data_IF_567138765166
#
_entry.id   IF_567138765166
#
_cell.length_a   1.000
_cell.length_b   1.000
_cell.length_c   1.000
_cell.angle_alpha   90.00
_cell.angle_beta   90.00
_cell.angle_gamma   90.00
#
_symmetry.space_group_name_H-M   'P 1'
#
loop_
_entity.id
_entity.type
_entity.pdbx_description
1 polymer ?
#
# COMPACT_ATOMS: atom_id res chain seq x y z
N UNK A 1 1.01 -0.84 9.80
CA UNK A 1 0.36 0.24 9.06
C UNK A 1 -0.72 -0.20 8.18
N UNK A 2 -1.89 0.70 7.70
CA UNK A 2 -3.08 0.48 7.04
C UNK A 2 -3.11 1.74 6.23
N UNK A 3 -2.55 1.52 4.97
CA UNK A 3 -2.65 2.76 4.13
C UNK A 3 -3.02 2.77 2.72
N UNK A 4 -3.01 3.79 1.75
CA UNK A 4 -2.93 4.04 0.42
C UNK A 4 -1.71 4.49 -0.46
N UNK A 5 -0.97 4.34 0.00
CA UNK A 5 0.62 4.77 -0.26
C UNK A 5 2.16 4.14 -0.31
N UNK A 6 2.59 3.97 -0.90
CA UNK A 6 4.30 2.66 -1.48
C UNK A 6 5.25 3.59 -0.36
N UNK A 7 5.28 4.86 -0.89
CA UNK A 7 6.40 5.61 -0.45
C UNK A 7 6.46 6.53 0.94
N UNK A 8 5.42 6.93 1.45
CA UNK A 8 4.99 6.81 2.92
C UNK A 8 3.81 5.53 3.96
N UNK A 9 3.29 5.42 3.89
CA UNK A 9 2.30 4.28 4.52
C UNK A 9 3.21 3.32 4.35
N UNK A 10 3.49 2.47 3.34
CA UNK A 10 4.30 1.15 3.01
C UNK A 10 5.48 0.96 3.46
N UNK A 11 6.72 1.71 2.92
CA UNK A 11 7.45 1.99 3.45
C UNK A 11 8.40 2.58 4.46
N UNK A 12 7.29 3.49 5.20
CA UNK A 12 7.65 4.29 6.70
C UNK A 12 7.40 3.62 7.47
N UNK A 13 6.07 2.60 7.70
CA UNK A 13 6.04 1.70 8.64
C UNK A 13 6.98 0.22 8.30
N UNK A 14 7.56 0.40 7.35
CA UNK A 14 8.49 -0.89 7.09
C UNK A 14 9.71 -0.58 7.58
N UNK A 15 10.20 0.57 7.32
CA UNK A 15 11.37 1.23 8.24
C UNK A 15 10.93 0.91 9.93
N UNK A 16 10.26 0.99 10.30
CA UNK A 16 9.89 0.72 12.10
C UNK A 16 9.44 -0.65 12.58
N UNK A 17 9.72 -1.24 10.98
CA UNK A 17 9.54 -2.98 11.37
C UNK A 17 8.04 -3.44 11.80
N UNK A 18 6.87 -2.56 11.60
CA UNK A 18 5.93 -2.84 11.26
C UNK A 18 5.32 -3.74 10.26
N UNK A 19 4.41 -4.34 10.66
CA UNK A 19 3.45 -4.89 9.14
C UNK A 19 2.55 -4.29 8.48
N UNK A 20 2.52 -4.45 7.03
CA UNK A 20 1.76 -3.38 6.57
C UNK A 20 0.68 -3.83 5.45
N UNK A 21 -0.50 -2.83 5.36
CA UNK A 21 -1.42 -3.32 4.21
C UNK A 21 -1.60 -2.40 3.34
N UNK A 22 -1.53 -2.45 2.28
CA UNK A 22 -1.76 -1.60 1.22
C UNK A 22 -3.58 -1.46 0.44
N UNK A 23 -4.60 -0.28 1.03
CA UNK A 23 -5.90 -0.09 0.19
C UNK A 23 -5.25 0.26 -0.88
N UNK A 24 -6.73 -0.10 -2.14
CA UNK A 24 -6.51 -0.03 -3.36
C UNK A 24 -7.14 0.65 -4.22
N UNK A 25 -8.29 0.82 -3.49
CA UNK A 25 -9.79 1.44 -4.03
C UNK A 25 -10.09 2.16 -3.47
N UNK A 26 -9.53 2.88 -2.40
CA UNK A 26 -9.79 4.13 -1.90
C UNK A 26 -8.57 4.73 -1.84
N UNK A 27 -8.45 6.38 -1.79
CA UNK A 27 -7.46 7.06 -1.52
C UNK A 27 -6.81 7.05 -3.41
N UNK A 28 -5.43 7.16 -2.42
CA UNK A 28 -4.13 7.66 -3.58
C UNK A 28 -3.94 6.73 -5.28
N UNK A 29 -4.53 5.55 -4.59
CA UNK A 29 -4.22 4.56 -5.39
C UNK A 29 -5.99 4.04 -6.46
N UNK A 30 -6.70 4.91 -6.16
CA UNK A 30 -8.46 4.44 -6.37
C UNK A 30 -8.30 4.52 -7.90
N UNK A 31 -8.92 3.42 -8.77
CA UNK A 31 -8.83 3.37 -10.36
C UNK A 31 -7.57 2.68 -10.79
N UNK A 32 -6.52 2.75 -10.47
CA UNK A 32 -5.19 2.43 -10.57
C UNK A 32 -4.72 0.73 -10.55
N UNK A 33 -3.87 0.06 -11.38
CA UNK A 33 -2.93 -1.21 -11.14
C UNK A 33 -1.92 -0.92 -9.88
N UNK A 34 -2.18 -0.92 -9.02
CA UNK A 34 -1.00 -0.95 -7.66
C UNK A 34 0.01 -2.16 -8.16
N UNK A 35 -0.57 -2.63 -8.77
CA UNK A 35 0.68 -3.93 -8.99
C UNK A 35 2.38 -3.48 -9.87
N UNK A 36 1.79 -2.62 -10.65
CA UNK A 36 3.34 -1.73 -11.66
C UNK A 36 3.37 -0.87 -10.98
N UNK A 37 3.48 -0.21 -10.39
CA UNK A 37 4.00 0.56 -9.32
C UNK A 37 4.49 0.09 -7.76
N UNK A 38 4.12 -1.21 -7.34
CA UNK A 38 5.49 -2.02 -6.64
C UNK A 38 6.24 -1.98 -7.29
N UNK A 39 6.38 -2.80 -8.51
CA UNK A 39 7.17 -3.50 -9.28
C UNK A 39 8.82 -2.60 -9.73
N UNK A 40 7.68 -1.10 -10.49
CA UNK A 40 8.77 0.03 -10.45
C UNK A 40 9.50 0.59 -9.37
N UNK A 41 8.63 0.55 -7.77
CA UNK A 41 9.12 1.05 -7.06
C UNK A 41 10.14 0.06 -5.72
N UNK A 42 9.75 -1.39 -6.14
CA UNK A 42 10.28 -2.23 -5.39
C UNK A 42 10.07 -2.04 -4.12
N UNK A 43 8.58 -1.76 -3.84
CA UNK A 43 8.14 -1.52 -2.10
C UNK A 43 6.84 -2.27 -2.26
N UNK A 44 6.79 -2.84 -1.24
CA UNK A 44 5.70 -4.27 -1.21
C UNK A 44 5.18 -4.37 -0.04
N UNK A 45 3.79 -4.19 0.40
CA UNK A 45 3.12 -4.22 1.65
C UNK A 45 3.12 -5.94 1.90
N UNK A 46 3.04 -6.27 3.19
CA UNK A 46 2.14 -7.44 3.54
C UNK A 46 1.06 -8.10 3.00
N UNK A 47 0.19 -7.34 2.82
CA UNK A 47 -1.49 -7.54 2.65
C UNK A 47 -1.52 -6.59 1.59
N UNK A 48 -2.49 -6.73 0.58
CA UNK A 48 -3.27 -5.98 -0.29
C UNK A 48 -4.88 -6.29 -0.03
N UNK A 49 -5.63 -5.24 0.00
CA UNK A 49 -7.36 -4.78 0.16
C UNK A 49 -7.78 -3.86 -0.71
N UNK A 50 -8.57 -4.32 -1.60
CA UNK A 50 -9.56 -3.38 -2.15
C UNK A 50 -9.66 -2.29 -1.14
N UNK A 51 -11.05 -2.46 -0.39
CA UNK A 51 -11.36 -1.38 0.99
C UNK A 51 -11.17 -1.85 2.11
N UNK A 52 -11.10 -0.48 2.84
CA UNK A 52 -10.68 -0.82 4.51
C UNK A 52 -12.24 -1.08 5.25
N UNK A 53 -13.03 -0.73 4.71
CA UNK A 53 -14.81 -0.87 4.74
C UNK A 53 -15.47 -1.07 3.99
N UNK A 54 -16.74 -1.94 4.10
CA UNK A 54 -17.65 -2.34 3.20
C UNK A 54 -18.15 -1.17 2.65
#
# INVERSE_FOLDING_TARGET
MCGDSLHTDILGAAAQGWKTVLVTKDGLFSGFDTQSYSEESGIFANWRLDRRYP
#
